data_IF_040236129308
#
_entry.id   IF_040236129308
#
_cell.length_a   1.000
_cell.length_b   1.000
_cell.length_c   1.000
_cell.angle_alpha   90.00
_cell.angle_beta   90.00
_cell.angle_gamma   90.00
#
_symmetry.space_group_name_H-M   'P 1'
#
loop_
_entity.id
_entity.type
_entity.pdbx_description
1 polymer ?
#
# COMPACT_ATOMS: atom_id res chain seq x y z
N UNK A 1 -4.62 -9.63 7.10
CA UNK A 1 -4.27 -8.22 6.02
C UNK A 1 -4.78 -8.28 4.81
N UNK A 2 -5.10 -6.57 5.53
CA UNK A 2 -6.20 -6.03 4.26
C UNK A 2 -5.26 -5.87 2.65
N UNK A 3 -4.55 -5.60 2.63
CA UNK A 3 -3.64 -5.03 1.10
C UNK A 3 -3.54 -6.33 0.33
N UNK A 4 -3.44 -6.25 -0.93
CA UNK A 4 -3.33 -7.02 -2.25
C UNK A 4 -3.02 -6.25 -3.33
N UNK A 5 -2.45 -6.92 -4.20
CA UNK A 5 -2.38 -6.64 -5.35
C UNK A 5 -1.21 -7.31 -5.90
N UNK A 6 -0.90 -7.09 -7.48
CA UNK A 6 0.42 -7.54 -7.92
C UNK A 6 1.16 -6.28 -8.16
N UNK A 7 0.79 -5.28 -8.98
CA UNK A 7 1.19 -3.99 -9.18
C UNK A 7 0.81 -2.52 -8.55
N UNK A 8 2.20 -1.89 -8.82
CA UNK A 8 1.63 -0.49 -7.54
C UNK A 8 0.36 -0.10 -7.63
N UNK A 9 -0.23 0.11 -8.81
CA UNK A 9 -2.00 0.07 -8.42
C UNK A 9 -2.93 0.28 -8.39
N UNK A 10 -2.99 -1.72 -8.43
CA UNK A 10 -3.81 -2.08 -7.72
C UNK A 10 -3.14 -2.33 -6.17
N UNK A 11 -1.84 -2.16 -5.66
CA UNK A 11 -1.58 -2.21 -4.13
C UNK A 11 -1.97 -0.66 -3.80
N UNK A 12 -1.73 0.43 -4.31
CA UNK A 12 -2.03 2.03 -4.05
C UNK A 12 -3.78 1.45 -3.83
N UNK A 13 -4.36 1.20 -4.82
CA UNK A 13 -5.83 1.39 -4.55
C UNK A 13 -6.30 0.41 -3.29
N UNK A 14 -5.81 -1.14 -3.45
CA UNK A 14 -6.08 -1.48 -2.39
C UNK A 14 -5.77 -0.68 -0.71
N UNK A 15 -4.87 -0.14 -0.43
CA UNK A 15 -4.08 0.65 0.64
C UNK A 15 -5.43 1.72 0.96
N UNK A 16 -5.81 2.92 -0.47
CA UNK A 16 -6.72 4.19 -0.48
C UNK A 16 -7.76 3.10 0.30
N UNK A 17 -8.32 2.33 -0.82
CA UNK A 17 -10.16 1.55 0.26
C UNK A 17 -10.41 1.35 1.50
N UNK A 18 -8.81 0.75 2.25
CA UNK A 18 -8.41 0.36 3.16
C UNK A 18 -8.33 1.72 4.29
N UNK A 19 -7.66 2.63 3.84
CA UNK A 19 -8.10 4.13 4.29
C UNK A 19 -9.26 4.68 4.57
N UNK A 20 -9.87 4.40 3.30
CA UNK A 20 -11.27 5.07 3.28
C UNK A 20 -12.52 4.28 3.79
N UNK A 21 -12.32 2.81 3.72
CA UNK A 21 -13.20 2.15 4.61
C UNK A 21 -13.23 2.31 6.44
N UNK A 22 -12.07 3.23 7.05
CA UNK A 22 -11.76 3.60 8.08
C UNK A 22 -11.03 2.49 9.03
N UNK A 23 -10.38 1.49 8.08
CA UNK A 23 -9.15 0.39 8.75
C UNK A 23 -8.36 0.90 9.11
N UNK A 24 -7.56 1.71 8.76
CA UNK A 24 -6.46 2.72 8.63
C UNK A 24 -6.55 4.22 8.31
N UNK A 25 -6.11 5.04 9.85
CA UNK A 25 -5.76 6.42 9.61
C UNK A 25 -4.82 6.95 9.10
N UNK A 26 -4.74 8.30 8.73
CA UNK A 26 -3.10 8.65 7.92
C UNK A 26 -2.50 9.13 9.50
N UNK A 27 -1.37 8.25 8.70
CA UNK A 27 -0.39 7.99 9.93
C UNK A 27 -0.17 6.77 11.12
N UNK A 28 -1.23 5.82 10.46
CA UNK A 28 -0.96 4.62 11.06
C UNK A 28 -0.02 3.80 10.23
N UNK A 29 0.76 2.96 11.39
CA UNK A 29 2.18 2.84 10.50
C UNK A 29 1.79 1.26 9.35
N UNK A 30 1.58 2.11 8.27
CA UNK A 30 1.79 0.98 7.17
C UNK A 30 2.92 0.03 7.24
N UNK A 31 2.99 -1.09 6.87
CA UNK A 31 4.11 -2.18 6.66
C UNK A 31 5.26 -1.89 6.08
N UNK A 32 6.20 -2.04 6.69
CA UNK A 32 7.37 -1.82 5.66
C UNK A 32 7.46 -2.04 4.24
N UNK A 33 8.16 -1.47 3.45
CA UNK A 33 7.82 -1.49 1.76
C UNK A 33 8.35 -3.09 2.05
N UNK A 34 9.61 -3.76 2.07
CA UNK A 34 10.35 -5.16 3.11
C UNK A 34 8.86 -6.00 2.92
N UNK A 35 8.41 -5.63 4.40
CA UNK A 35 7.58 -6.74 4.76
C UNK A 35 6.17 -6.88 3.67
N UNK A 36 5.66 -6.08 3.33
CA UNK A 36 4.41 -6.01 2.56
C UNK A 36 4.99 -6.44 0.79
N UNK A 37 6.02 -6.20 0.23
CA UNK A 37 6.42 -7.07 -0.68
C UNK A 37 7.20 -8.56 -0.42
N UNK A 38 6.91 -8.79 0.76
CA UNK A 38 7.19 -10.52 0.95
C UNK A 38 6.23 -11.04 1.21
N UNK A 39 5.07 -10.55 1.82
CA UNK A 39 3.96 -10.96 1.93
C UNK A 39 3.05 -10.91 0.80
N UNK A 40 3.51 -9.97 -0.20
CA UNK A 40 2.02 -10.33 -0.96
C UNK A 40 3.06 -11.06 -2.57
N UNK A 41 3.83 -11.28 -2.42
CA UNK A 41 5.65 -12.01 -3.12
C UNK A 41 5.72 -11.12 -4.56
N UNK A 42 5.59 -9.89 -4.51
CA UNK A 42 5.77 -8.53 -5.11
C UNK A 42 7.35 -7.89 -5.08
N UNK A 43 7.58 -7.30 -6.74
CA UNK A 43 8.82 -6.10 -6.15
C UNK A 43 8.85 -5.32 -4.90
N UNK A 44 10.02 -5.26 -4.64
CA UNK A 44 10.11 -4.20 -3.37
C UNK A 44 9.65 -3.10 -4.22
N UNK A 45 10.20 -2.74 -5.52
CA UNK A 45 10.38 -1.45 -5.95
C UNK A 45 8.58 -0.99 -6.58
N UNK A 46 7.69 -2.20 -6.88
CA UNK A 46 6.59 -2.27 -7.10
C UNK A 46 5.72 -1.67 -5.35
N UNK A 47 6.18 -1.87 -4.34
CA UNK A 47 5.74 -1.23 -3.23
C UNK A 47 6.02 -0.05 -3.44
N UNK A 48 7.49 -0.03 -3.64
CA UNK A 48 7.68 2.00 -3.11
C UNK A 48 7.21 2.69 -4.27
N UNK A 49 6.74 2.58 -5.45
CA UNK A 49 5.86 2.84 -6.54
C UNK A 49 4.46 3.13 -6.16
N UNK A 50 3.69 2.36 -4.98
CA UNK A 50 2.55 2.27 -4.95
C UNK A 50 2.51 3.61 -3.47
N UNK A 51 3.65 3.27 -2.58
CA UNK A 51 3.76 4.53 -1.65
C UNK A 51 3.72 5.49 -2.11
N UNK A 52 4.28 5.87 -3.25
CA UNK A 52 4.76 6.95 -4.10
C UNK A 52 3.36 7.90 -4.26
N UNK A 53 1.93 6.98 -5.23
CA UNK A 53 1.16 7.31 -5.97
C UNK A 53 0.76 7.57 -4.30
N UNK A 54 0.39 6.97 -3.39
CA UNK A 54 -0.73 7.45 -2.20
C UNK A 54 0.10 8.85 -1.76
N UNK A 55 1.48 9.00 -1.49
CA UNK A 55 1.59 10.50 -0.97
C UNK A 55 1.59 11.16 -1.98
N UNK A 56 1.84 11.10 -3.02
CA UNK A 56 1.38 11.97 -4.46
C UNK A 56 -0.13 12.21 -4.52
N UNK A 57 -1.17 11.45 -3.62
CA UNK A 57 -2.65 11.65 -3.90
C UNK A 57 -2.62 12.42 -2.47
N UNK A 58 -1.86 12.35 -1.41
CA UNK A 58 -2.52 13.36 -0.36
C UNK A 58 -2.83 12.26 0.68
N UNK A 59 -2.88 10.95 0.78
CA UNK A 59 -3.18 9.83 1.62
C UNK A 59 -2.46 9.79 2.43
#
# INVERSE_FOLDING_TARGET
>A
MVIRGRTAEEIADSIKSAVAEGGLAAGDPLPTIRALAGDLGVNRNTVASAYRQLSDAGV
#
